data_IF_902683350811
#
_entry.id   IF_902683350811
#
_cell.length_a   1.000
_cell.length_b   1.000
_cell.length_c   1.000
_cell.angle_alpha   90.00
_cell.angle_beta   90.00
_cell.angle_gamma   90.00
#
_symmetry.space_group_name_H-M   'P 1'
#
loop_
_entity.id
_entity.type
_entity.pdbx_description
1 polymer ?
#
# COMPACT_ATOMS: atom_id res chain seq x y z
N UNK A 1 14.55 -26.16 -0.03
CA UNK A 1 13.62 -25.33 0.68
C UNK A 1 13.23 -23.88 -0.43
N UNK A 2 12.03 -24.11 0.07
CA UNK A 2 11.61 -22.50 -1.40
C UNK A 2 12.28 -21.58 -0.44
N UNK A 3 12.62 -20.45 -0.95
CA UNK A 3 12.80 -19.21 -0.86
C UNK A 3 11.31 -18.37 0.30
N UNK A 4 11.61 -18.47 0.82
CA UNK A 4 10.22 -17.02 1.23
C UNK A 4 10.50 -16.05 0.35
N UNK A 5 9.81 -15.80 -0.58
CA UNK A 5 9.77 -15.16 -1.04
C UNK A 5 9.42 -13.23 -0.41
N UNK A 6 10.47 -13.00 0.41
CA UNK A 6 10.70 -11.70 0.88
C UNK A 6 10.41 -10.53 -0.39
N UNK A 7 8.85 -9.82 -0.13
CA UNK A 7 8.80 -8.58 -0.96
C UNK A 7 8.81 -7.56 -0.38
N UNK A 8 8.63 -5.97 -1.08
CA UNK A 8 9.14 -5.06 -0.70
C UNK A 8 7.58 -4.02 -1.47
N UNK A 9 6.63 -3.74 -0.52
CA UNK A 9 5.65 -3.49 -0.99
C UNK A 9 4.94 -2.05 -0.21
N UNK A 10 4.31 -1.26 -0.77
CA UNK A 10 3.52 -0.28 0.08
C UNK A 10 2.19 -0.74 0.68
N UNK A 11 2.32 -0.01 2.49
CA UNK A 11 0.90 0.01 3.00
C UNK A 11 0.25 1.07 3.18
N UNK A 12 -0.85 1.26 2.71
CA UNK A 12 -1.33 2.35 2.93
C UNK A 12 -2.32 2.88 4.25
N UNK A 13 -2.14 4.01 4.45
CA UNK A 13 -2.96 4.56 5.94
C UNK A 13 -4.21 4.01 6.34
N UNK A 14 -4.89 3.82 4.91
CA UNK A 14 -6.19 2.80 5.36
C UNK A 14 -6.17 1.55 5.83
N UNK A 15 -5.31 0.85 5.68
CA UNK A 15 -4.89 -0.12 6.27
C UNK A 15 -4.25 -0.53 8.06
N UNK A 16 -3.39 0.50 8.12
CA UNK A 16 -2.73 1.11 9.53
C UNK A 16 -3.86 1.77 10.10
N UNK A 17 -4.60 2.38 9.63
CA UNK A 17 -5.73 3.03 10.62
C UNK A 17 -6.93 1.83 10.86
N UNK A 18 -7.38 0.90 9.85
CA UNK A 18 -8.51 -0.10 10.19
C UNK A 18 -7.64 -1.16 11.05
N UNK A 19 -6.35 -1.18 10.97
CA UNK A 19 -5.87 -2.69 11.93
C UNK A 19 -5.91 -2.13 13.12
N UNK A 20 -7.28 -2.24 14.03
CA UNK A 20 -7.15 -1.76 15.44
C UNK A 20 -7.45 -2.99 16.57
N UNK A 21 -7.48 -2.92 17.35
CA UNK A 21 -7.85 -3.73 18.50
C UNK A 21 -9.23 -4.43 18.58
N UNK A 22 -10.16 -3.86 18.05
CA UNK A 22 -11.25 -4.32 18.15
C UNK A 22 -12.09 -5.54 16.71
N UNK A 23 -12.42 -6.40 17.50
CA UNK A 23 -12.57 -7.57 16.61
C UNK A 23 -13.92 -7.24 15.97
N UNK A 24 -13.32 -6.52 15.21
CA UNK A 24 -14.30 -6.37 13.49
C UNK A 24 -13.76 -7.13 12.21
N UNK A 25 -14.34 -7.56 11.54
CA UNK A 25 -14.00 -8.41 10.21
C UNK A 25 -12.74 -7.71 9.43
N UNK A 26 -12.93 -6.34 9.48
CA UNK A 26 -12.12 -5.14 8.49
C UNK A 26 -10.38 -5.29 9.37
N UNK A 27 -10.96 -5.05 10.77
CA UNK A 27 -10.04 -4.58 11.77
C UNK A 27 -9.12 -5.67 11.87
N UNK A 28 -9.62 -6.98 12.08
CA UNK A 28 -8.99 -8.81 12.14
C UNK A 28 -8.26 -8.67 10.67
N UNK A 29 -9.03 -8.79 9.38
CA UNK A 29 -7.69 -8.92 8.40
C UNK A 29 -7.13 -7.98 8.51
N UNK A 30 -7.29 -6.91 8.74
CA UNK A 30 -5.97 -5.95 8.46
C UNK A 30 -4.97 -6.41 9.45
N UNK A 31 -4.88 -6.66 10.11
CA UNK A 31 -4.44 -7.04 11.53
C UNK A 31 -3.37 -8.35 11.03
N UNK A 32 -4.38 -9.00 10.75
CA UNK A 32 -3.49 -10.43 9.93
C UNK A 32 -2.73 -10.40 8.82
N UNK A 33 -2.87 -9.20 8.26
CA UNK A 33 -2.52 -8.70 6.99
C UNK A 33 -0.84 -8.22 7.22
N UNK A 34 -0.80 -7.66 8.21
CA UNK A 34 -0.01 -6.82 9.00
C UNK A 34 0.83 -7.77 9.52
N UNK A 35 0.47 -8.65 10.58
CA UNK A 35 1.23 -10.04 10.84
C UNK A 35 1.85 -10.59 10.37
N UNK A 36 1.42 -11.26 9.09
CA UNK A 36 2.03 -12.09 7.93
C UNK A 36 3.29 -11.06 7.09
N UNK A 37 3.01 -9.89 7.00
CA UNK A 37 4.26 -9.37 6.33
C UNK A 37 5.28 -9.52 7.62
N UNK A 38 5.02 -8.79 8.49
CA UNK A 38 6.05 -9.57 9.69
C UNK A 38 6.63 -10.56 9.98
N UNK A 39 5.66 -11.75 9.95
CA UNK A 39 5.85 -13.19 9.93
C UNK A 39 6.65 -13.70 8.62
N UNK A 40 6.39 -13.48 7.75
CA UNK A 40 7.17 -13.99 6.13
C UNK A 40 8.45 -13.40 5.75
N UNK A 41 8.93 -11.91 6.76
CA UNK A 41 9.66 -11.26 6.50
C UNK A 41 9.79 -10.32 5.85
N UNK A 42 8.50 -9.58 5.04
CA UNK A 42 8.71 -8.89 3.81
C UNK A 42 8.46 -7.41 4.56
N UNK A 43 9.26 -6.46 3.60
CA UNK A 43 9.68 -5.20 3.80
C UNK A 43 8.50 -3.97 3.45
N UNK A 44 8.45 -2.85 4.14
CA UNK A 44 7.50 -1.67 3.75
C UNK A 44 8.31 -0.64 2.92
N UNK A 45 8.28 -0.18 1.92
CA UNK A 45 8.95 1.13 1.51
C UNK A 45 8.17 2.46 2.69
N UNK A 46 8.67 3.22 3.18
CA UNK A 46 8.21 4.43 3.52
C UNK A 46 9.07 5.50 2.79
N UNK A 47 7.97 6.35 2.67
CA UNK A 47 8.06 7.57 1.92
C UNK A 47 7.85 8.86 2.74
N UNK A 48 8.33 10.03 2.87
CA UNK A 48 7.64 10.78 3.64
C UNK A 48 6.49 10.70 3.76
N UNK A 49 5.71 11.16 2.84
CA UNK A 49 3.95 11.49 2.78
C UNK A 49 3.56 9.77 3.46
N UNK A 50 3.69 8.60 3.28
CA UNK A 50 3.55 7.86 3.61
C UNK A 50 3.74 7.76 5.31
N UNK A 51 4.86 8.06 5.83
CA UNK A 51 5.25 8.55 6.94
C UNK A 51 4.18 9.34 7.96
N UNK A 52 4.09 10.59 7.08
CA UNK A 52 3.54 11.57 7.92
C UNK A 52 1.54 11.13 7.91
N UNK A 53 0.88 10.73 6.75
CA UNK A 53 -0.09 9.75 6.68
C UNK A 53 -0.51 9.06 7.92
N UNK A 54 0.55 8.12 8.25
CA UNK A 54 1.10 7.03 9.19
C UNK A 54 0.76 8.01 10.65
N UNK A 55 1.08 8.86 10.51
CA UNK A 55 1.43 9.86 11.85
C UNK A 55 0.07 10.30 12.40
N UNK A 56 -0.49 10.73 11.55
CA UNK A 56 -1.80 10.96 11.90
C UNK A 56 -2.94 10.29 11.64
N UNK A 57 -3.14 9.22 11.07
CA UNK A 57 -4.00 7.83 10.94
C UNK A 57 -3.28 6.21 11.85
N UNK A 58 -2.45 6.38 11.97
CA UNK A 58 -2.19 4.67 12.37
C UNK A 58 -2.93 4.39 13.72
N UNK A 59 -3.42 3.16 13.91
CA UNK A 59 -3.56 2.43 15.15
C UNK A 59 -2.98 2.47 16.22
N UNK A 60 -3.20 2.16 17.91
CA UNK A 60 -2.24 1.87 18.67
C UNK A 60 -1.44 0.43 18.31
N UNK A 61 -2.24 -0.32 17.36
CA UNK A 61 -1.38 -1.57 17.22
C UNK A 61 -0.25 -1.54 15.95
N UNK A 62 -0.96 -0.66 14.89
CA UNK A 62 0.07 -0.50 13.99
C UNK A 62 1.40 0.33 14.23
N UNK A 63 0.94 1.03 15.15
CA UNK A 63 2.49 1.86 15.65
C UNK A 63 3.38 1.09 16.79
N UNK A 64 2.49 -0.08 17.26
CA UNK A 64 3.38 -0.83 17.83
C UNK A 64 4.40 -1.53 16.54
N UNK A 65 3.45 -2.42 16.01
CA UNK A 65 4.44 -3.28 14.92
C UNK A 65 4.81 -2.05 14.12
N UNK A 66 4.81 -1.04 13.61
CA UNK A 66 5.67 -0.42 12.93
C UNK A 66 7.09 -0.22 13.82
N UNK A 67 7.30 -0.34 14.78
CA UNK A 67 8.23 -0.22 15.83
C UNK A 67 9.00 -1.37 15.86
N UNK A 68 8.46 -2.73 15.62
CA UNK A 68 8.75 -4.01 15.33
C UNK A 68 9.10 -4.01 14.09
N UNK A 69 8.77 -3.58 13.17
CA UNK A 69 9.45 -3.98 11.36
C UNK A 69 10.97 -2.64 11.23
N UNK A 70 10.89 -1.04 12.40
CA UNK A 70 11.81 -0.68 12.58
C UNK A 70 12.86 -1.55 13.18
N UNK A 71 12.74 -2.09 14.34
CA UNK A 71 13.89 -2.92 14.95
C UNK A 71 14.04 -4.11 14.72
N UNK A 72 13.67 -4.93 13.24
CA UNK A 72 13.94 -5.70 12.57
C UNK A 72 14.46 -5.14 11.07
N UNK A 73 14.56 -3.71 10.94
CA UNK A 73 15.21 -3.35 9.63
C UNK A 73 14.59 -3.20 8.05
N UNK A 74 12.95 -3.79 8.76
CA UNK A 74 12.15 -4.48 7.40
C UNK A 74 11.72 -3.23 6.87
N UNK A 75 12.01 -2.00 7.57
CA UNK A 75 11.20 0.02 6.66
C UNK A 75 12.63 0.37 6.02
N UNK A 76 12.40 0.09 4.42
CA UNK A 76 13.18 1.03 3.35
C UNK A 76 12.88 1.73 3.36
N UNK A 77 13.59 3.09 3.81
CA UNK A 77 13.22 5.07 3.42
C UNK A 77 13.23 5.23 1.84
N UNK A 78 12.23 5.18 1.07
CA UNK A 78 12.40 6.17 -0.04
C UNK A 78 11.82 7.72 -0.35
N UNK A 79 12.31 8.04 -1.71
CA UNK A 79 11.80 9.11 -1.93
C UNK A 79 10.02 9.19 -2.91
N UNK A 80 10.05 7.72 -3.04
CA UNK A 80 9.11 7.91 -4.07
C UNK A 80 10.06 7.69 -5.52
N UNK A 81 9.90 7.11 -6.82
CA UNK A 81 9.74 7.34 -7.90
C UNK A 81 8.84 8.35 -8.95
N UNK A 82 9.37 9.81 -8.95
CA UNK A 82 8.30 10.50 -9.77
C UNK A 82 7.45 9.69 -11.04
N UNK A 83 6.38 9.97 -11.39
CA UNK A 83 5.41 9.82 -12.02
C UNK A 83 4.52 10.36 -13.21
N UNK A 84 4.51 10.54 -14.34
CA UNK A 84 4.00 11.34 -14.75
C UNK A 84 2.86 10.99 -15.56
N UNK A 85 1.45 11.29 -15.31
CA UNK A 85 0.72 10.58 -16.53
C UNK A 85 0.32 11.41 -17.79
N UNK A 86 0.30 10.32 -18.57
CA UNK A 86 -0.08 11.52 -19.99
C UNK A 86 -1.22 11.91 -19.90
N UNK A 87 -1.58 13.35 -20.39
CA UNK A 87 -2.43 14.29 -20.18
C UNK A 87 -4.19 13.72 -20.50
N UNK A 88 -4.04 12.48 -21.87
CA UNK A 88 -5.02 11.88 -21.90
C UNK A 88 -5.74 11.46 -21.15
N UNK A 89 -4.50 10.51 -20.18
CA UNK A 89 -4.92 9.36 -19.31
C UNK A 89 -5.68 9.89 -17.96
N UNK A 90 -5.55 11.14 -17.97
CA UNK A 90 -6.14 12.05 -16.54
C UNK A 90 -7.78 12.68 -17.05
N UNK A 91 -7.58 12.86 -18.50
CA UNK A 91 -8.78 14.05 -19.01
C UNK A 91 -9.86 13.23 -18.62
N UNK A 92 -10.10 12.06 -18.98
CA UNK A 92 -11.32 10.58 -19.21
C UNK A 92 -11.68 10.79 -17.66
N UNK A 93 -10.70 11.49 -16.43
CA UNK A 93 -11.26 11.11 -15.17
C UNK A 93 -12.12 12.37 -14.59
N UNK A 94 -13.10 12.18 -14.36
CA UNK A 94 -13.97 13.36 -13.23
C UNK A 94 -12.98 14.57 -12.61
N UNK A 95 -13.08 15.74 -11.86
CA UNK A 95 -12.60 16.36 -11.14
C UNK A 95 -11.98 15.67 -9.73
N UNK A 96 -13.14 15.39 -9.42
CA UNK A 96 -13.21 14.36 -7.98
C UNK A 96 -12.15 12.86 -7.88
N UNK A 97 -12.26 12.39 -9.11
CA UNK A 97 -11.69 11.04 -9.30
C UNK A 97 -9.91 11.65 -9.15
N UNK A 98 -9.46 12.78 -10.45
CA UNK A 98 -8.30 13.38 -10.65
C UNK A 98 -7.82 13.92 -8.99
N UNK A 99 -8.76 14.18 -8.20
CA UNK A 99 -8.22 15.13 -6.67
C UNK A 99 -7.68 13.58 -5.68
N UNK A 100 -8.56 12.61 -5.86
CA UNK A 100 -8.26 11.32 -5.21
C UNK A 100 -7.00 10.38 -5.62
N UNK A 101 -6.63 10.53 -7.61
CA UNK A 101 -5.67 9.85 -7.72
C UNK A 101 -4.33 10.56 -7.43
N UNK A 102 -4.59 12.38 -7.42
CA UNK A 102 -3.78 12.97 -6.77
C UNK A 102 -3.00 12.91 -5.50
N UNK A 103 -3.72 12.71 -4.42
CA UNK A 103 -3.73 12.17 -3.08
C UNK A 103 -2.71 10.94 -2.90
N UNK A 104 -3.13 9.95 -3.55
CA UNK A 104 -2.54 8.38 -3.63
C UNK A 104 -1.32 8.14 -4.46
N UNK A 105 -1.21 9.05 -5.95
CA UNK A 105 0.02 9.03 -6.55
C UNK A 105 0.83 8.94 -5.69
N UNK A 106 1.47 9.33 -3.98
CA UNK A 106 2.92 8.95 -3.80
C UNK A 106 2.54 7.95 -3.14
N UNK A 107 1.71 6.65 -3.16
CA UNK A 107 1.56 5.58 -2.94
C UNK A 107 1.87 4.97 -4.26
N UNK A 108 1.67 4.96 -5.37
CA UNK A 108 2.16 4.27 -7.06
C UNK A 108 3.82 4.58 -6.97
N UNK A 109 3.87 6.05 -6.51
CA UNK A 109 5.56 5.99 -6.47
C UNK A 109 6.20 5.51 -5.88
N UNK A 110 5.77 5.22 -4.61
CA UNK A 110 6.45 4.78 -3.49
C UNK A 110 6.57 3.16 -4.22
N UNK A 111 5.47 2.38 -4.57
CA UNK A 111 5.62 1.49 -5.13
C UNK A 111 6.60 0.83 -5.77
N UNK A 112 6.90 1.91 -7.41
CA UNK A 112 7.81 1.78 -8.17
C UNK A 112 8.88 1.20 -7.64
N UNK A 113 9.53 1.77 -6.15
CA UNK A 113 11.02 2.25 -5.58
C UNK A 113 10.98 0.75 -4.95
N UNK A 114 9.54 -0.29 -5.24
CA UNK A 114 9.33 -1.33 -4.60
C UNK A 114 9.39 -2.83 -5.27
N UNK A 115 8.33 -3.39 -4.98
CA UNK A 115 7.57 -4.57 -5.98
C UNK A 115 6.72 -4.73 -6.74
N UNK A 116 6.04 -3.26 -6.57
CA UNK A 116 4.81 -2.73 -7.50
C UNK A 116 3.60 -3.36 -6.69
N UNK A 117 3.90 -3.66 -5.24
CA UNK A 117 2.19 -3.99 -4.43
C UNK A 117 1.80 -2.74 -3.67
N UNK A 118 0.71 -2.71 -3.37
CA UNK A 118 0.00 -1.35 -2.46
C UNK A 118 -0.23 -2.33 -1.47
N UNK A 119 -0.55 -2.63 -0.44
CA UNK A 119 -2.09 -3.10 0.30
C UNK A 119 -2.55 -1.88 0.81
N UNK A 120 -3.71 -1.98 0.48
CA UNK A 120 -4.75 -0.48 0.29
C UNK A 120 -6.35 -1.52 0.77
N UNK A 121 -7.33 -0.52 1.40
CA UNK A 121 -8.69 -0.54 1.38
C UNK A 121 -9.72 0.30 1.21
N UNK A 122 -8.45 1.24 0.40
CA UNK A 122 -9.55 2.23 -0.61
C UNK A 122 -10.21 1.35 -2.09
N UNK A 123 -11.19 1.10 -2.27
CA UNK A 123 -11.03 0.02 -3.59
C UNK A 123 -11.69 1.21 -4.46
N UNK A 124 -11.62 2.52 -4.06
CA UNK A 124 -12.33 4.11 -4.73
C UNK A 124 -10.52 4.11 -5.95
N UNK A 125 -9.69 4.27 -5.40
CA UNK A 125 -8.45 4.54 -6.04
C UNK A 125 -8.21 3.58 -6.69
N UNK A 126 -8.59 1.95 -6.36
CA UNK A 126 -8.18 1.24 -7.13
C UNK A 126 -8.88 0.77 -8.77
N UNK A 127 -10.49 1.44 -8.25
CA UNK A 127 -11.32 1.50 -9.98
C UNK A 127 -10.67 2.76 -10.72
N UNK A 128 -10.64 4.11 -9.90
CA UNK A 128 -9.30 5.01 -10.19
C UNK A 128 -8.54 4.50 -11.65
N UNK A 129 -7.36 3.86 -10.63
CA UNK A 129 -6.20 3.50 -11.44
C UNK A 129 -6.69 2.54 -12.74
N UNK A 130 -7.76 1.33 -12.49
CA UNK A 130 -8.01 0.60 -13.70
C UNK A 130 -8.46 1.34 -15.09
N UNK A 131 -8.83 2.87 -14.95
CA UNK A 131 -9.08 3.36 -15.84
C UNK A 131 -8.23 4.19 -16.62
N UNK A 132 -7.26 4.75 -15.84
CA UNK A 132 -5.87 5.65 -16.11
C UNK A 132 -4.51 4.82 -16.49
N UNK A 133 -4.26 3.94 -16.00
CA UNK A 133 -2.96 2.99 -15.29
C UNK A 133 -2.34 3.02 -17.11
N UNK A 134 -3.18 2.80 -18.08
CA UNK A 134 -2.67 2.28 -19.31
C UNK A 134 -1.58 4.10 -19.98
N UNK A 135 -2.39 4.98 -19.29
CA UNK A 135 -1.39 6.36 -19.73
C UNK A 135 -0.60 6.77 -18.50
N UNK A 136 -0.04 5.88 -17.95
CA UNK A 136 0.99 5.80 -17.24
C UNK A 136 2.68 5.12 -17.45
N UNK A 137 3.39 5.80 -17.52
CA UNK A 137 5.07 5.33 -18.01
C UNK A 137 5.66 4.57 -16.82
N UNK A 138 5.46 3.35 -16.18
CA UNK A 138 5.67 2.67 -15.00
C UNK A 138 6.76 1.59 -15.70
N UNK A 139 7.95 1.75 -14.23
CA UNK A 139 9.30 0.88 -14.31
C UNK A 139 8.33 -0.88 -13.93
N UNK A 140 7.43 -0.75 -13.47
CA UNK A 140 6.74 -1.97 -13.08
C UNK A 140 5.02 -1.97 -12.83
N UNK A 141 4.49 -3.45 -13.51
CA UNK A 141 2.87 -3.23 -12.83
C UNK A 141 2.63 -2.59 -11.08
N UNK A 142 1.53 -2.50 -11.35
CA UNK A 142 1.26 -1.63 -9.89
C UNK A 142 0.11 -2.95 -9.45
N UNK A 143 0.50 -3.87 -9.05
CA UNK A 143 -0.70 -4.55 -7.99
C UNK A 143 -1.19 -3.73 -6.54
N UNK A 144 -2.81 -3.83 -7.01
CA UNK A 144 -3.28 -3.69 -5.29
C UNK A 144 -3.91 -4.72 -4.92
N UNK A 145 -3.61 -4.86 -3.21
CA UNK A 145 -4.40 -5.85 -2.14
C UNK A 145 -5.26 -5.16 -1.22
N UNK A 146 -6.68 -5.80 -1.15
CA UNK A 146 -7.22 -5.65 -0.27
C UNK A 146 -7.44 -6.54 0.61
N UNK A 147 -6.74 -6.52 1.53
CA UNK A 147 -7.12 -7.38 3.18
C UNK A 147 -8.28 -8.05 3.30
N UNK A 148 -9.44 -7.52 2.75
CA UNK A 148 -10.82 -7.79 3.40
C UNK A 148 -11.55 -8.52 2.52
N UNK A 149 -11.46 -7.83 0.87
CA UNK A 149 -12.15 -8.09 -0.25
C UNK A 149 -10.89 -9.37 -0.82
N UNK A 150 -9.87 -9.06 -1.12
CA UNK A 150 -9.43 -10.11 -2.11
C UNK A 150 -8.93 -11.62 -1.22
N UNK A 151 -9.09 -12.20 -1.94
CA UNK A 151 -9.61 -14.22 -1.81
C UNK A 151 -7.83 -14.05 -0.41
N UNK A 152 -7.65 -14.91 0.23
CA UNK A 152 -6.39 -15.58 0.75
C UNK A 152 -5.30 -16.14 0.07
N UNK A 153 -5.90 -16.38 -1.36
CA UNK A 153 -4.90 -16.28 -2.65
C UNK A 153 -3.76 -15.25 -3.10
N UNK A 154 -4.56 -13.79 -2.96
CA UNK A 154 -3.78 -12.68 -3.06
C UNK A 154 -2.66 -12.55 -1.98
N UNK A 155 -3.48 -12.78 -0.74
CA UNK A 155 -2.57 -13.06 0.71
C UNK A 155 -1.67 -13.99 0.71
N UNK A 156 -1.82 -14.95 0.15
CA UNK A 156 -0.55 -16.19 -0.15
C UNK A 156 0.57 -15.70 -0.48
N UNK A 157 0.79 -14.53 -1.23
CA UNK A 157 1.74 -13.83 -1.49
C UNK A 157 2.55 -12.71 -0.30
N UNK A 158 1.99 -12.56 0.05
CA UNK A 158 2.41 -11.85 1.58
C UNK A 158 2.72 -12.62 2.78
#
# INVERSE_FOLDING_TARGET
MKAKDSRLLVVDASVARSAGETEHPVSSACRDALERILKVCHRVIMTEAIRLEWNKHQSRFTRIWYRSMVARRKIRRAVGTPINPAPEAIEALSAGERENLRKDLCLIEAACDGDGIILTRDDVIVAIWQKCQDGFRLPKPIRWINPVTDDKGALKHL
#
